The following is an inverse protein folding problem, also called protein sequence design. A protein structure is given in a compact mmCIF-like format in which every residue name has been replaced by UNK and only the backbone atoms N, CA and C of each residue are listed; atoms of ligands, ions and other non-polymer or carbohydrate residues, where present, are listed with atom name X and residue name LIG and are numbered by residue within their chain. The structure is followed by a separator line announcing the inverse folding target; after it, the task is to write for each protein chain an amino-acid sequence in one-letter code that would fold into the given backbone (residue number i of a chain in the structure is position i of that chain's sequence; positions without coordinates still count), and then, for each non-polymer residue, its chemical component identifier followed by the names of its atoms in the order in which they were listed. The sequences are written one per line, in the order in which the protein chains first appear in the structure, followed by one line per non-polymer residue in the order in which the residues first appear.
data_IF_128052135521
#
_entry.id   IF_128052135521
#
_cell.length_a   1.000
_cell.length_b   1.000
_cell.length_c   1.000
_cell.angle_alpha   90.00
_cell.angle_beta   90.00
_cell.angle_gamma   90.00
#
_symmetry.space_group_name_H-M   'P 1'
#
loop_
_entity.id
_entity.type
_entity.pdbx_description
1 polymer ?
#
# COMPACT_ATOMS: atom_id res chain seq x y z
N UNK A 1 18.25 -4.17 13.45
CA UNK A 1 17.88 -5.37 14.22
C UNK A 1 16.44 -5.58 13.16
N UNK A 2 16.24 -7.23 12.87
CA UNK A 2 15.07 -7.51 12.84
C UNK A 2 13.80 -7.36 13.75
N UNK A 3 12.96 -6.33 13.46
CA UNK A 3 11.92 -6.36 14.04
C UNK A 3 11.34 -7.40 14.54
N UNK A 4 10.40 -8.23 15.41
CA UNK A 4 9.90 -9.31 15.41
C UNK A 4 8.65 -8.82 14.21
N UNK A 5 8.26 -10.11 13.46
CA UNK A 5 7.39 -9.43 12.60
C UNK A 5 6.35 -10.52 12.99
N UNK A 6 5.08 -9.70 13.60
CA UNK A 6 4.25 -9.95 14.18
C UNK A 6 3.11 -10.08 12.82
N UNK A 7 2.59 -11.35 12.69
CA UNK A 7 1.41 -11.06 11.32
C UNK A 7 -0.05 -11.21 12.26
N UNK A 8 -0.13 -10.88 13.75
CA UNK A 8 -1.72 -11.32 14.03
C UNK A 8 -1.65 -9.86 15.29
N UNK A 9 -2.45 -9.49 14.61
CA UNK A 9 -3.34 -8.18 15.56
C UNK A 9 -4.42 -9.23 15.90
N UNK A 10 -4.34 -8.83 17.66
CA UNK A 10 -5.26 -9.55 18.33
C UNK A 10 -6.55 -9.33 17.96
N UNK A 11 -7.23 -8.38 17.12
CA UNK A 11 -8.34 -8.01 16.52
C UNK A 11 -8.37 -8.21 15.19
N UNK A 12 -9.32 -8.62 14.29
CA UNK A 12 -9.81 -7.93 13.16
C UNK A 12 -9.99 -6.61 12.67
N UNK A 13 -9.94 -6.26 11.41
CA UNK A 13 -10.11 -4.24 10.87
C UNK A 13 -11.38 -4.34 11.31
N UNK A 14 -12.36 -5.26 11.50
CA UNK A 14 -13.72 -5.06 11.85
C UNK A 14 -14.53 -4.50 13.61
N UNK A 15 -13.24 -5.40 14.40
CA UNK A 15 -13.23 -4.65 15.89
C UNK A 15 -11.98 -4.21 16.33
N UNK A 16 -10.96 -3.34 15.07
CA UNK A 16 -9.60 -2.92 15.76
C UNK A 16 -10.21 -1.47 16.00
N UNK A 17 -9.30 -0.61 17.19
CA UNK A 17 -9.54 0.39 17.87
C UNK A 17 -8.00 0.64 18.11
N UNK A 18 -7.52 1.97 18.25
CA UNK A 18 -6.20 2.69 18.48
C UNK A 18 -5.52 2.14 19.36
N UNK A 19 -6.11 1.40 20.62
CA UNK A 19 -5.24 0.85 21.35
C UNK A 19 -4.58 -0.70 21.00
N UNK A 20 -5.05 -1.48 19.52
CA UNK A 20 -4.80 -2.69 19.05
C UNK A 20 -3.30 -2.11 18.68
N UNK A 21 -2.74 -1.20 18.00
CA UNK A 21 -1.74 -0.55 17.29
C UNK A 21 -0.68 -0.41 18.21
N UNK A 22 0.62 -1.29 18.39
CA UNK A 22 2.01 -1.83 19.24
C UNK A 22 2.97 -1.10 18.42
N UNK A 23 3.56 0.15 19.24
CA UNK A 23 4.55 0.86 18.04
C UNK A 23 5.40 0.05 18.27
N UNK A 24 6.31 -0.24 17.05
CA UNK A 24 8.09 -0.81 16.80
C UNK A 24 6.80 -2.52 16.27
N UNK A 25 6.16 -3.04 16.22
CA UNK A 25 5.46 -3.85 15.33
C UNK A 25 5.33 -3.73 13.52
N UNK A 26 5.55 -5.10 13.20
CA UNK A 26 5.68 -4.78 11.84
C UNK A 26 4.76 -6.07 11.84
N UNK A 27 4.04 -5.98 10.39
CA UNK A 27 3.03 -6.60 10.41
C UNK A 27 3.35 -6.62 8.53
N UNK A 28 2.48 -8.36 8.12
CA UNK A 28 2.50 -8.15 6.51
C UNK A 28 1.55 -8.72 6.09
N UNK A 29 0.84 -8.22 4.83
CA UNK A 29 -0.69 -9.14 4.52
C UNK A 29 -0.29 -8.69 2.99
N UNK A 30 -1.17 -9.97 2.51
CA UNK A 30 -2.17 -10.23 1.59
C UNK A 30 -1.04 -10.51 0.46
N UNK A 31 -1.64 -10.68 -0.53
CA UNK A 31 -1.24 -10.73 -1.96
C UNK A 31 -2.83 -9.49 -2.94
N UNK A 32 -2.13 -9.42 -3.82
CA UNK A 32 -3.05 -8.57 -5.11
C UNK A 32 -2.02 -8.79 -6.15
N UNK A 33 -2.72 -9.07 -7.01
CA UNK A 33 -2.02 -9.43 -8.88
C UNK A 33 -2.05 -7.94 -9.52
N UNK A 34 -1.40 -7.66 -10.16
CA UNK A 34 -1.51 -6.29 -11.21
C UNK A 34 -1.72 -6.95 -11.71
N UNK A 35 -3.13 -6.37 -12.42
CA UNK A 35 -3.94 -6.78 -13.49
C UNK A 35 -3.67 -5.74 -14.88
N UNK A 36 -3.58 -6.58 -15.64
CA UNK A 36 -3.02 -5.51 -17.16
C UNK A 36 -3.75 -4.58 -17.76
N UNK A 37 -5.22 -5.47 -17.48
CA UNK A 37 -6.55 -4.30 -17.81
C UNK A 37 -6.40 -3.15 -17.35
N UNK A 38 -6.20 -3.21 -15.92
CA UNK A 38 -6.16 -2.02 -15.14
C UNK A 38 -5.75 -0.89 -14.75
N UNK A 39 -4.03 -1.95 -14.92
CA UNK A 39 -3.15 -0.79 -15.50
C UNK A 39 -3.33 0.13 -16.50
N UNK A 40 -4.17 -0.62 -18.24
CA UNK A 40 -4.62 0.54 -19.12
C UNK A 40 -5.63 1.05 -18.62
N UNK A 41 -6.93 0.96 -17.72
CA UNK A 41 -7.85 1.67 -17.53
C UNK A 41 -7.16 2.74 -16.74
N UNK A 42 -6.63 2.57 -15.84
CA UNK A 42 -6.18 3.49 -14.82
C UNK A 42 -5.34 4.80 -15.63
N UNK A 43 -4.22 3.83 -16.16
CA UNK A 43 -3.52 5.15 -17.33
C UNK A 43 -4.19 6.01 -18.17
N UNK A 44 -5.31 5.31 -18.69
CA UNK A 44 -6.21 6.47 -19.45
C UNK A 44 -6.71 7.12 -19.00
N UNK A 45 -7.59 6.85 -17.48
CA UNK A 45 -8.29 8.01 -16.93
C UNK A 45 -7.52 8.54 -16.45
N UNK A 46 -6.06 8.67 -16.04
CA UNK A 46 -5.59 9.48 -14.70
C UNK A 46 -4.36 9.65 -14.98
N UNK A 47 -3.22 9.03 -15.90
CA UNK A 47 -1.91 9.20 -16.07
C UNK A 47 -1.71 9.00 -17.60
N UNK A 48 -1.71 9.21 -18.87
CA UNK A 48 -2.31 8.88 -20.21
C UNK A 48 -0.68 9.03 -20.78
N UNK A 49 0.37 8.54 -20.15
CA UNK A 49 1.56 8.72 -20.58
C UNK A 49 2.06 7.01 -21.12
N UNK A 50 2.39 7.36 -22.73
CA UNK A 50 2.30 6.25 -23.35
C UNK A 50 3.47 4.89 -22.55
N UNK A 51 3.98 5.16 -21.65
CA UNK A 51 4.53 3.73 -20.67
C UNK A 51 3.20 3.29 -20.27
N UNK A 52 2.31 3.57 -19.78
CA UNK A 52 1.03 2.98 -18.92
C UNK A 52 -0.29 2.71 -20.04
N UNK A 53 -0.29 3.37 -21.26
CA UNK A 53 -0.91 3.29 -21.79
C UNK A 53 -1.60 2.51 -23.62
N UNK A 54 0.38 2.29 -23.60
CA UNK A 54 0.46 1.68 -25.08
C UNK A 54 1.91 1.06 -24.55
N UNK A 55 1.63 -0.50 -24.65
CA UNK A 55 2.07 -1.68 -25.27
C UNK A 55 3.11 -1.67 -26.08
N UNK A 56 2.99 -1.20 -26.83
CA UNK A 56 4.27 -1.18 -27.95
C UNK A 56 5.11 0.17 -27.64
N UNK A 57 4.52 1.12 -27.38
CA UNK A 57 5.51 2.24 -27.19
C UNK A 57 6.44 2.19 -25.55
N UNK A 58 5.42 1.21 -24.52
CA UNK A 58 6.13 1.08 -23.50
C UNK A 58 7.37 0.31 -23.50
N UNK A 59 7.26 -0.81 -24.52
CA UNK A 59 8.54 -1.70 -24.88
C UNK A 59 9.65 -0.74 -25.24
N UNK A 60 9.18 0.08 -25.80
CA UNK A 60 10.93 1.27 -26.13
C UNK A 60 11.09 2.28 -25.32
N UNK A 61 10.54 1.73 -23.98
CA UNK A 61 10.79 2.91 -22.69
C UNK A 61 12.03 2.56 -22.07
N UNK A 62 12.26 3.23 -21.21
CA UNK A 62 13.04 2.88 -20.46
C UNK A 62 13.01 1.81 -19.42
N UNK A 63 11.66 1.52 -19.55
CA UNK A 63 11.20 0.31 -18.99
C UNK A 63 11.30 -0.81 -19.18
N UNK A 64 11.23 -1.01 -20.71
CA UNK A 64 11.08 -2.29 -21.44
C UNK A 64 9.63 -3.27 -21.51
N UNK A 65 8.64 -2.19 -21.57
CA UNK A 65 7.63 -2.68 -20.88
C UNK A 65 6.24 -2.10 -20.21
N UNK A 66 5.07 -2.02 -20.86
CA UNK A 66 3.98 -1.69 -19.71
C UNK A 66 4.14 -1.57 -18.31
N UNK A 67 3.82 -0.56 -17.75
CA UNK A 67 4.24 -0.31 -16.20
C UNK A 67 2.71 0.05 -15.49
N UNK A 68 2.26 0.20 -14.17
CA UNK A 68 1.47 0.35 -14.17
C UNK A 68 1.71 1.81 -13.34
N UNK A 69 1.19 3.08 -13.21
CA UNK A 69 0.89 4.46 -12.72
C UNK A 69 1.47 3.82 -11.58
N UNK A 70 2.26 5.14 -10.82
CA UNK A 70 2.90 4.84 -9.10
C UNK A 70 1.58 5.74 -8.57
N UNK A 71 0.39 6.35 -9.01
CA UNK A 71 -0.51 6.33 -7.91
C UNK A 71 -1.44 5.19 -8.05
N UNK A 72 -1.52 4.19 -9.18
CA UNK A 72 -2.37 3.01 -9.12
C UNK A 72 -1.91 2.14 -8.41
N UNK A 73 -0.18 1.89 -8.18
CA UNK A 73 0.21 1.00 -7.24
C UNK A 73 0.12 1.70 -5.93
N UNK A 74 -0.12 2.67 -5.11
CA UNK A 74 -0.66 3.14 -4.40
C UNK A 74 -1.64 2.97 -3.92
N UNK A 75 -2.83 3.15 -4.86
CA UNK A 75 -4.08 2.65 -4.61
C UNK A 75 -4.14 1.07 -4.27
N UNK A 76 -3.80 0.21 -4.71
CA UNK A 76 -3.30 -1.15 -5.18
C UNK A 76 -2.62 -1.23 -3.52
N UNK A 77 -2.00 -0.57 -3.13
CA UNK A 77 -1.19 -0.90 -1.75
C UNK A 77 -2.61 -0.20 -0.66
N UNK A 78 -3.53 0.74 -0.89
CA UNK A 78 -4.60 1.52 0.07
C UNK A 78 -5.52 -0.17 0.20
N UNK A 79 -5.69 -0.56 -1.00
CA UNK A 79 -6.50 -1.74 -1.04
C UNK A 79 -5.93 -2.88 0.07
N UNK A 80 -4.88 -3.19 0.41
CA UNK A 80 -4.15 -4.26 0.86
C UNK A 80 -4.40 -3.29 2.49
N UNK A 81 -3.92 -2.45 2.65
CA UNK A 81 -4.09 -1.50 4.09
C UNK A 81 -4.93 -1.52 3.88
N UNK A 82 -6.18 -1.37 3.49
CA UNK A 82 -7.52 -1.30 4.21
C UNK A 82 -7.93 -2.50 4.61
N UNK A 83 -7.65 -3.45 3.75
CA UNK A 83 -8.59 -4.94 4.34
C UNK A 83 -7.99 -5.42 5.17
N UNK A 84 -6.81 -5.15 5.64
CA UNK A 84 -5.50 -6.11 6.58
C UNK A 84 -5.66 -5.26 8.07
N UNK A 85 -5.06 -4.21 7.56
CA UNK A 85 -4.57 -3.21 9.08
C UNK A 85 -5.53 -1.79 9.08
N UNK A 86 -6.04 -1.37 8.51
CA UNK A 86 -6.97 -0.28 8.65
C UNK A 86 -8.14 -0.89 9.68
N UNK A 87 -8.30 0.28 10.61
CA UNK A 87 -9.57 0.11 11.53
C UNK A 87 -10.69 0.43 10.70
N UNK A 88 -11.58 -0.44 10.32
CA UNK A 88 -13.03 -0.27 9.89
C UNK A 88 -14.14 0.09 10.65
N UNK A 89 -13.98 -0.04 12.23
CA UNK A 89 -14.60 0.98 13.04
C UNK A 89 -14.35 2.36 13.47
N UNK A 90 -13.10 2.49 13.51
CA UNK A 90 -13.11 3.46 14.26
C UNK A 90 -12.20 4.76 13.52
N UNK A 91 -11.89 4.62 12.17
CA UNK A 91 -10.97 5.08 11.27
C UNK A 91 -11.64 6.85 11.11
N UNK A 92 -11.30 7.55 11.48
CA UNK A 92 -11.69 8.94 11.68
C UNK A 92 -10.95 9.84 10.07
N UNK A 93 -9.93 9.07 9.45
CA UNK A 93 -9.69 9.52 8.15
C UNK A 93 -7.97 9.83 8.19
N UNK A 94 -7.44 10.23 7.18
CA UNK A 94 -6.07 10.40 8.12
C UNK A 94 -5.77 12.23 7.49
N UNK A 95 -4.81 12.72 7.88
CA UNK A 95 -4.10 13.73 7.45
C UNK A 95 -3.49 13.99 6.16
N UNK A 96 -3.05 12.62 5.89
CA UNK A 96 -2.17 12.66 4.43
C UNK A 96 -0.73 11.75 5.13
N UNK A 97 0.49 11.61 4.06
CA UNK A 97 1.29 11.47 4.49
C UNK A 97 2.61 12.11 4.16
N UNK A 98 3.28 11.83 5.12
CA UNK A 98 4.81 12.83 5.26
C UNK A 98 5.48 12.41 3.86
N UNK A 99 5.75 11.52 3.17
CA UNK A 99 6.69 10.90 2.17
C UNK A 99 5.72 9.52 1.21
N UNK A 100 6.25 9.71 -0.04
CA UNK A 100 5.41 8.89 -1.08
C UNK A 100 6.49 8.62 -1.94
N UNK A 101 7.50 7.22 -2.09
CA UNK A 101 8.27 7.22 -3.17
C UNK A 101 8.11 5.83 -3.56
N UNK A 102 8.20 6.35 -5.35
CA UNK A 102 8.26 4.57 -6.47
C UNK A 102 10.04 4.39 -6.63
N UNK A 103 10.41 3.73 -5.67
CA UNK A 103 11.57 2.85 -5.55
C UNK A 103 11.90 2.03 -6.88
N UNK A 104 10.79 1.38 -7.47
CA UNK A 104 10.76 0.49 -8.57
C UNK A 104 8.98 0.32 -9.19
N UNK A 105 9.94 -0.02 -10.88
CA UNK A 105 8.31 0.40 -11.55
C UNK A 105 7.79 -1.07 -11.21
N UNK A 106 6.25 -1.14 -11.39
CA UNK A 106 5.54 -2.21 -11.30
C UNK A 106 5.16 -2.83 -12.89
N UNK A 107 4.70 -3.98 -12.92
CA UNK A 107 4.48 -4.76 -13.91
C UNK A 107 3.19 -5.53 -13.85
N UNK A 108 2.42 -5.70 -15.13
CA UNK A 108 1.60 -6.70 -15.16
C UNK A 108 1.49 -7.85 -14.84
N UNK A 109 1.02 -8.56 -13.94
CA UNK A 109 1.30 -9.75 -13.70
C UNK A 109 2.17 -9.91 -12.39
N UNK A 110 2.68 -8.97 -12.03
CA UNK A 110 3.36 -8.40 -10.28
C UNK A 110 2.62 -8.90 -9.62
N UNK A 111 3.12 -9.51 -8.44
CA UNK A 111 1.88 -9.81 -7.23
C UNK A 111 2.90 -8.95 -5.93
N UNK A 112 1.59 -8.54 -5.24
CA UNK A 112 1.86 -7.50 -4.44
C UNK A 112 1.51 -7.54 -3.26
N UNK A 113 2.33 -7.63 -1.94
CA UNK A 113 1.97 -7.28 -1.03
C UNK A 113 2.59 -6.63 0.36
N UNK A 114 2.15 -6.05 1.46
CA UNK A 114 2.79 -4.38 2.21
C UNK A 114 3.29 -5.11 3.39
N UNK A 115 4.21 -4.29 3.99
CA UNK A 115 5.06 -4.59 4.92
C UNK A 115 4.47 -3.69 5.76
N UNK A 116 3.77 -3.21 6.87
CA UNK A 116 3.22 -2.24 7.98
C UNK A 116 4.48 -2.02 9.39
N UNK A 117 5.32 -0.94 9.54
CA UNK A 117 5.45 -1.27 10.83
C UNK A 117 4.68 0.32 11.49
N UNK A 118 4.55 0.55 12.63
CA UNK A 118 4.17 0.93 13.63
C UNK A 118 5.33 2.09 14.10
N UNK A 119 5.43 3.17 13.31
CA UNK A 119 6.36 3.75 13.73
C UNK A 119 6.12 4.71 15.04
N UNK A 120 4.77 5.08 15.29
CA UNK A 120 4.60 5.54 16.74
C UNK A 120 2.77 5.96 16.71
N UNK A 121 2.44 5.78 17.78
CA UNK A 121 0.86 5.81 18.33
C UNK A 121 0.88 6.90 19.46
N UNK A 122 0.40 7.76 19.23
CA UNK A 122 -0.12 9.26 20.24
C UNK A 122 -1.72 8.99 20.14
N UNK A 123 -1.58 9.32 21.16
CA UNK A 123 -2.96 10.38 21.58
C UNK A 123 -3.03 11.46 22.01
N UNK A 124 -4.62 11.87 21.06
CA UNK A 124 -4.55 13.28 20.73
C UNK A 124 -5.19 14.09 22.19
N UNK A 125 -3.91 14.93 22.44
CA UNK A 125 -3.66 15.78 23.36
C UNK A 125 -5.59 16.91 24.00
N UNK A 126 -5.84 17.06 22.76
CA UNK A 126 -7.10 18.23 22.69
C UNK A 126 -8.39 17.29 22.60
N UNK A 127 -8.26 15.90 21.76
CA UNK A 127 -9.40 15.06 21.92
C UNK A 127 -9.49 13.88 22.22
N UNK A 128 -9.82 13.53 23.35
CA UNK A 128 -9.73 12.55 24.50
C UNK A 128 -10.03 11.07 23.44
N UNK A 129 -10.64 11.30 23.16
CA UNK A 129 -11.70 9.86 22.24
C UNK A 129 -10.84 9.51 21.10
N UNK A 130 -9.62 10.42 20.84
CA UNK A 130 -8.90 9.91 19.64
C UNK A 130 -7.42 9.40 19.37
N UNK A 131 -6.58 9.02 18.72
CA UNK A 131 -5.08 9.14 18.79
C UNK A 131 -4.82 9.06 17.29
N UNK A 132 -3.41 8.73 17.01
CA UNK A 132 -3.00 9.13 15.74
C UNK A 132 -1.69 8.33 15.66
N UNK A 133 -1.95 6.97 14.50
CA UNK A 133 -1.28 5.95 14.46
C UNK A 133 -0.27 6.20 13.19
N UNK A 134 1.09 6.81 13.44
CA UNK A 134 1.97 7.42 12.19
C UNK A 134 2.55 5.43 11.54
N UNK A 135 2.79 4.96 10.59
CA UNK A 135 3.16 3.51 9.89
C UNK A 135 3.79 3.89 8.75
N UNK A 136 4.75 3.02 8.49
CA UNK A 136 5.69 3.19 7.87
C UNK A 136 5.03 1.56 6.79
N UNK A 137 4.51 2.13 5.64
CA UNK A 137 4.32 0.93 4.18
C UNK A 137 5.07 0.92 3.28
N UNK A 138 5.56 -0.17 2.87
CA UNK A 138 6.13 -0.85 2.08
C UNK A 138 5.60 -1.84 0.89
N UNK A 139 6.01 -1.59 -0.05
CA UNK A 139 5.22 -2.57 -1.14
C UNK A 139 6.48 -3.66 -1.54
N UNK A 140 5.70 -4.38 -1.13
CA UNK A 140 6.34 -5.25 -1.97
C UNK A 140 6.38 -6.35 -3.10
N UNK A 141 7.07 -6.87 -4.07
CA UNK A 141 6.80 -6.85 -5.31
C UNK A 141 7.42 -8.06 -5.67
N UNK A 142 6.60 -9.46 -5.95
CA UNK A 142 6.77 -10.45 -6.45
C UNK A 142 6.80 -10.65 -8.12
N UNK A 143 7.65 -10.76 -8.84
CA UNK A 143 7.94 -10.98 -9.96
C UNK A 143 6.58 -11.83 -10.42
N UNK A 144 6.34 -12.14 -11.68
CA UNK A 144 5.71 -13.39 -12.49
C UNK A 144 6.84 -14.42 -12.44
N UNK A 145 6.31 -15.19 -11.69
CA UNK A 145 7.56 -16.92 -11.80
C UNK A 145 7.08 -17.31 -13.34
N UNK A 146 8.48 -16.95 -13.94
CA UNK A 146 8.47 -17.38 -15.35
C UNK A 146 8.81 -19.35 -15.11
#
# INVERSE_FOLDING_TARGET
MAGNISNSFYSSPDSRYFEDYVTGSVHEFGAIRVEEKEVLDFGRRFVPLSYHVDKETAKKSIYGGLIASGWHTAALMMRLYTDHYLSKVANLGSPGCDELKWDKPVFPGDTLSIRVTVLETRRSESKPDRGIVRSFVEVLIRGAQW
#
